data_IF_879272291257
#
_entry.id   IF_879272291257
#
_cell.length_a   1.000
_cell.length_b   1.000
_cell.length_c   1.000
_cell.angle_alpha   90.00
_cell.angle_beta   90.00
_cell.angle_gamma   90.00
#
_symmetry.space_group_name_H-M   'P 1'
#
loop_
_entity.id
_entity.type
_entity.pdbx_description
1 polymer ?
#
# COMPACT_ATOMS: atom_id res chain seq x y z
N UNK A 1 -12.51 -2.53 8.48
CA UNK A 1 -11.48 -3.14 8.51
C UNK A 1 -10.31 -2.32 8.32
N UNK A 2 -10.09 -1.43 7.13
CA UNK A 2 -9.01 -0.53 6.69
C UNK A 2 -8.23 0.29 8.49
N UNK A 3 -9.30 0.86 9.33
CA UNK A 3 -8.89 1.51 10.33
C UNK A 3 -8.19 0.26 11.33
N UNK A 4 -9.08 -0.91 11.27
CA UNK A 4 -8.59 -1.54 12.48
C UNK A 4 -7.14 -2.63 12.21
N UNK A 5 -7.36 -2.78 10.65
CA UNK A 5 -5.83 -3.21 9.98
C UNK A 5 -4.53 -2.30 10.49
N UNK A 6 -4.82 -0.26 9.97
CA UNK A 6 -4.38 -0.10 10.52
C UNK A 6 -3.87 0.56 12.24
N UNK A 7 -4.79 0.27 13.13
CA UNK A 7 -4.28 0.41 13.85
C UNK A 7 -3.36 -0.61 14.53
N UNK A 8 -4.06 -1.83 14.45
CA UNK A 8 -3.27 -2.92 14.50
C UNK A 8 -1.12 -2.81 13.89
N UNK A 9 -1.44 -2.50 12.84
CA UNK A 9 0.02 -2.06 12.09
C UNK A 9 0.80 -0.95 12.54
N UNK A 10 0.07 -0.27 13.75
CA UNK A 10 0.10 1.22 14.46
C UNK A 10 0.91 1.00 15.85
N UNK A 11 0.35 0.31 16.72
CA UNK A 11 0.30 -0.48 18.34
C UNK A 11 1.32 0.19 18.69
N UNK A 12 2.63 -0.37 17.81
CA UNK A 12 4.19 -0.02 18.59
C UNK A 12 4.46 1.28 17.79
N UNK A 13 3.95 1.63 16.86
CA UNK A 13 4.72 2.79 16.11
C UNK A 13 3.62 3.97 16.66
N UNK A 14 4.01 4.66 17.60
CA UNK A 14 3.11 6.39 17.93
C UNK A 14 3.86 7.20 16.99
N UNK A 15 5.03 7.33 16.31
CA UNK A 15 5.72 8.18 15.38
C UNK A 15 5.02 8.26 14.32
N UNK A 16 4.51 7.07 13.79
CA UNK A 16 3.67 7.13 12.70
C UNK A 16 2.22 6.72 12.94
N UNK A 17 2.05 7.29 13.90
CA UNK A 17 0.29 6.39 14.04
C UNK A 17 -0.47 7.74 13.88
N UNK A 18 -0.02 9.01 13.61
CA UNK A 18 -0.35 10.42 13.92
C UNK A 18 -0.43 10.55 11.76
N UNK A 19 -2.02 10.44 11.27
CA UNK A 19 -2.60 10.61 9.98
C UNK A 19 -3.26 11.69 10.22
N UNK A 20 -3.44 12.31 9.05
CA UNK A 20 -4.33 13.09 8.52
C UNK A 20 -5.70 12.65 8.02
N UNK A 21 -5.07 12.09 6.63
CA UNK A 21 -6.22 11.44 5.35
C UNK A 21 -5.45 9.46 5.73
N UNK A 22 -6.32 9.10 5.54
CA UNK A 22 -6.49 7.35 5.60
C UNK A 22 -7.31 6.83 4.16
N UNK A 23 -6.26 5.45 3.41
CA UNK A 23 -7.02 4.99 2.24
C UNK A 23 -6.16 3.92 2.26
N UNK A 24 -7.55 3.39 1.91
CA UNK A 24 -6.99 1.54 1.62
C UNK A 24 -8.04 0.93 0.42
N UNK A 25 -7.50 -0.50 -0.15
CA UNK A 25 -7.43 -1.45 -0.94
C UNK A 25 -8.01 -2.52 0.04
N UNK A 26 -9.34 -3.34 -0.47
CA UNK A 26 -9.72 -4.51 0.26
C UNK A 26 -10.43 -5.50 -0.63
N UNK A 27 -9.74 -6.26 -0.95
CA UNK A 27 -10.18 -7.57 -1.67
C UNK A 27 -11.43 -8.16 -1.00
N UNK A 28 -12.36 -8.70 -1.46
CA UNK A 28 -13.24 -9.53 -1.41
C UNK A 28 -13.19 -10.90 -1.93
N UNK A 29 -13.33 -12.14 -1.87
CA UNK A 29 -13.31 -13.32 -2.19
C UNK A 29 -15.08 -13.49 -2.10
N UNK A 30 -15.32 -14.82 -3.46
CA UNK A 30 -17.01 -14.92 -3.38
C UNK A 30 -18.07 -14.51 -4.26
N UNK A 31 -18.80 -14.68 -4.34
CA UNK A 31 -20.24 -13.59 -5.20
C UNK A 31 -20.47 -12.60 -5.14
N UNK A 32 -20.86 -11.73 -5.74
CA UNK A 32 -21.00 -10.59 -5.90
C UNK A 32 -22.27 -10.36 -4.70
N UNK A 33 -22.10 -9.13 -3.88
CA UNK A 33 -22.86 -8.66 -2.53
C UNK A 33 -22.57 -9.60 -1.35
N UNK A 34 -21.60 -10.75 -1.24
CA UNK A 34 -21.23 -11.32 0.24
C UNK A 34 -19.84 -10.31 0.36
N UNK A 35 -19.72 -9.75 1.24
CA UNK A 35 -18.74 -8.77 1.99
C UNK A 35 -17.99 -9.26 3.20
N UNK A 36 -18.46 -10.97 3.79
CA UNK A 36 -17.73 -11.36 4.67
C UNK A 36 -16.86 -11.67 5.00
N UNK A 37 -16.28 -11.67 3.82
CA UNK A 37 -14.42 -12.28 3.61
C UNK A 37 -13.54 -10.91 3.31
N UNK A 38 -13.48 -9.99 3.94
CA UNK A 38 -12.71 -8.65 2.72
C UNK A 38 -11.10 -9.01 3.61
N UNK A 39 -10.52 -8.72 2.63
CA UNK A 39 -9.36 -9.25 3.07
C UNK A 39 -8.16 -7.60 2.66
N UNK A 40 -7.77 -6.89 3.60
CA UNK A 40 -7.12 -5.23 3.40
C UNK A 40 -5.48 -5.86 2.82
N UNK A 41 -5.52 -5.25 1.19
CA UNK A 41 -4.51 -5.59 0.35
C UNK A 41 -3.24 -4.45 0.79
N UNK A 42 -3.80 -2.99 0.43
CA UNK A 42 -2.77 -2.15 0.78
C UNK A 42 -3.47 -1.10 1.81
N UNK A 43 -2.71 -0.47 2.28
CA UNK A 43 -3.16 1.17 3.07
C UNK A 43 -2.04 2.27 2.36
N UNK A 44 -2.80 3.08 2.52
CA UNK A 44 -1.78 4.17 2.25
C UNK A 44 -2.55 5.84 3.34
N UNK A 45 -1.22 6.19 3.98
CA UNK A 45 -1.60 7.78 4.13
C UNK A 45 -0.37 9.03 3.61
N UNK A 46 -1.55 10.29 3.46
CA UNK A 46 -0.29 11.41 3.28
C UNK A 46 -1.67 12.27 2.33
N UNK A 47 -1.37 13.41 2.74
CA UNK A 47 -1.68 14.25 1.95
C UNK A 47 -0.81 15.93 1.44
N UNK A 48 0.03 15.03 1.16
CA UNK A 48 1.26 15.83 0.41
C UNK A 48 2.00 15.46 -0.63
N UNK A 49 2.36 15.97 -1.98
CA UNK A 49 3.02 15.84 -2.96
C UNK A 49 4.10 16.24 -2.84
N UNK A 50 5.20 15.37 -3.44
CA UNK A 50 7.03 16.67 -3.72
C UNK A 50 6.55 17.41 -4.07
N UNK A 51 7.58 18.26 -3.56
CA UNK A 51 8.18 19.83 -4.67
C UNK A 51 8.61 19.41 -5.72
N UNK A 52 8.88 20.24 -6.97
CA UNK A 52 9.14 20.32 -8.17
C UNK A 52 10.89 20.19 -8.18
N UNK A 53 11.76 20.52 -7.11
CA UNK A 53 12.84 20.72 -6.70
C UNK A 53 13.38 19.30 -6.46
N UNK A 54 12.50 18.93 -6.11
CA UNK A 54 12.45 17.12 -5.20
C UNK A 54 12.38 15.95 -5.97
N UNK A 55 11.71 16.46 -7.27
CA UNK A 55 11.77 15.20 -8.73
C UNK A 55 12.79 14.98 -8.68
N UNK A 56 12.85 13.37 -9.04
CA UNK A 56 13.72 12.56 -9.42
C UNK A 56 13.59 11.90 -11.15
N UNK A 57 14.50 12.67 -11.70
CA UNK A 57 14.99 11.92 -13.39
C UNK A 57 14.93 10.24 -13.77
N UNK A 58 15.31 9.66 -12.45
CA UNK A 58 15.42 8.33 -12.54
C UNK A 58 14.67 7.57 -11.62
N UNK A 59 13.03 8.33 -10.64
CA UNK A 59 12.06 7.35 -10.75
C UNK A 59 12.34 7.20 -9.41
N UNK A 60 13.79 7.81 -8.58
CA UNK A 60 13.37 7.59 -7.09
C UNK A 60 12.87 8.12 -6.15
N UNK A 61 11.73 9.49 -6.44
CA UNK A 61 11.04 10.24 -5.97
C UNK A 61 9.52 9.48 -6.09
N UNK A 62 8.51 9.80 -5.16
CA UNK A 62 7.15 9.92 -5.00
C UNK A 62 6.75 10.60 -5.29
N UNK A 63 6.30 11.32 -6.31
CA UNK A 63 6.13 12.12 -7.12
C UNK A 63 4.20 12.80 -6.13
N UNK A 64 3.57 12.02 -6.06
CA UNK A 64 2.74 12.15 -5.51
C UNK A 64 2.25 10.73 -4.23
N UNK A 65 2.10 11.18 -3.01
CA UNK A 65 2.11 10.85 -1.51
C UNK A 65 0.74 10.93 -1.16
N UNK A 66 -0.50 11.00 -1.74
CA UNK A 66 -1.99 11.73 -1.20
C UNK A 66 -1.99 9.80 -0.79
N UNK A 67 -2.75 9.33 0.45
CA UNK A 67 -3.16 8.59 0.89
C UNK A 67 -4.04 7.47 -0.27
N UNK A 68 -4.24 7.45 -0.95
CA UNK A 68 -5.42 7.01 -1.92
C UNK A 68 -4.20 6.83 -3.46
N UNK A 69 -3.26 7.26 -3.72
CA UNK A 69 -2.63 7.45 -4.44
C UNK A 69 -1.04 5.98 -4.00
N UNK A 70 -0.69 6.49 -2.78
CA UNK A 70 0.35 5.31 -2.14
C UNK A 70 -0.61 3.74 -2.06
N UNK A 71 -2.01 3.68 -1.61
CA UNK A 71 -2.93 2.46 -1.56
C UNK A 71 -2.64 2.14 -2.61
N UNK A 72 -3.01 2.70 -3.67
CA UNK A 72 -3.03 2.48 -5.32
C UNK A 72 -1.81 1.55 -5.55
N UNK A 73 -0.60 2.36 -5.41
CA UNK A 73 0.73 1.70 -5.07
C UNK A 73 1.29 0.27 -5.09
N UNK A 74 0.44 0.35 -3.89
CA UNK A 74 0.36 -0.93 -2.63
C UNK A 74 -0.22 -2.06 -3.73
N UNK A 75 -1.73 -1.48 -4.44
CA UNK A 75 -2.49 -2.36 -5.01
C UNK A 75 -1.12 -3.47 -6.10
N UNK A 76 -0.74 -2.36 -6.98
CA UNK A 76 -0.21 -2.81 -8.25
C UNK A 76 1.24 -3.74 -7.68
N UNK A 77 1.65 -3.80 -6.51
CA UNK A 77 3.00 -4.60 -5.89
C UNK A 77 2.28 -5.45 -5.67
N UNK A 78 1.03 -5.87 -4.97
CA UNK A 78 0.10 -7.05 -4.53
C UNK A 78 0.21 -7.96 -6.23
N UNK A 79 -0.64 -7.32 -7.02
CA UNK A 79 -0.92 -7.72 -7.99
C UNK A 79 0.16 -8.30 -9.12
N UNK A 80 1.57 -7.53 -8.75
CA UNK A 80 2.87 -8.51 -9.40
C UNK A 80 3.21 -9.55 -8.65
N UNK A 81 2.71 -9.43 -7.57
CA UNK A 81 3.69 -10.77 -6.36
C UNK A 81 2.45 -11.78 -6.90
N UNK A 82 0.79 -11.42 -7.22
CA UNK A 82 -0.13 -12.51 -8.05
C UNK A 82 0.55 -13.26 -9.42
N UNK A 83 0.75 -12.25 -9.77
CA UNK A 83 1.44 -12.76 -11.49
C UNK A 83 2.18 -13.58 -11.04
N UNK A 84 3.69 -13.42 -9.90
CA UNK A 84 4.46 -13.74 -10.29
C UNK A 84 4.07 -15.27 -9.39
N UNK A 85 3.49 -15.32 -8.36
CA UNK A 85 2.94 -17.04 -7.61
C UNK A 85 2.06 -17.54 -9.19
N UNK A 86 1.21 -16.93 -9.88
CA UNK A 86 0.71 -17.47 -10.91
C UNK A 86 1.80 -18.45 -11.51
N UNK A 87 3.29 -17.81 -12.38
CA UNK A 87 3.83 -17.87 -13.12
C UNK A 87 4.62 -18.51 -12.57
N UNK A 88 5.19 -19.08 -11.36
CA UNK A 88 6.13 -19.65 -10.66
C UNK A 88 5.45 -19.95 -9.58
N UNK A 89 4.68 -21.30 -9.45
CA UNK A 89 3.68 -22.16 -8.20
C UNK A 89 5.37 -22.58 -7.37
N UNK A 90 5.43 -22.37 -6.19
CA UNK A 90 6.04 -22.68 -5.23
C UNK A 90 7.74 -21.72 -4.92
N UNK A 91 7.84 -20.83 -5.84
CA UNK A 91 8.51 -19.57 -5.26
C UNK A 91 8.06 -18.71 -4.01
N UNK A 92 9.09 -18.81 -3.29
CA UNK A 92 8.40 -17.88 -2.40
C UNK A 92 9.07 -16.00 -2.56
N UNK A 93 8.48 -14.89 -2.81
CA UNK A 93 8.68 -13.98 -3.60
C UNK A 93 8.61 -13.21 -2.22
N UNK A 94 10.19 -12.57 -2.14
CA UNK A 94 10.62 -11.33 -1.35
C UNK A 94 10.61 -10.42 -2.11
N UNK A 95 10.25 -9.24 -1.71
CA UNK A 95 10.40 -7.86 -1.97
C UNK A 95 11.59 -7.07 -1.31
N UNK A 96 12.63 -6.93 -1.10
CA UNK A 96 13.48 -5.62 -0.56
C UNK A 96 12.73 -4.68 -1.04
N UNK A 97 12.18 -3.32 0.12
CA UNK A 97 11.88 -1.98 -0.06
C UNK A 97 13.19 -1.59 0.12
N UNK A 98 13.58 -0.82 -1.27
CA UNK A 98 14.80 0.24 -0.63
C UNK A 98 14.17 1.54 -0.73
N UNK A 99 14.41 2.56 0.73
CA UNK A 99 13.82 3.18 1.23
C UNK A 99 13.85 4.09 0.55
N UNK A 100 12.25 4.99 0.04
CA UNK A 100 12.15 5.60 -0.72
C UNK A 100 11.96 6.88 0.09
N UNK A 101 13.24 8.09 -0.07
CA UNK A 101 13.17 9.23 0.91
C UNK A 101 11.95 10.28 0.24
N UNK A 102 11.26 10.49 1.08
CA UNK A 102 10.19 11.93 0.53
C UNK A 102 10.99 13.16 0.48
#
# INVERSE_FOLDING_TARGET
LVLNKYAVLMENDSSHARRKVLAGIVMTRGPPGQLNNGEVISIGTGTKCVGGEHMSVRGAALNDSHAEIVAKRGLCLFLYKQLELLANPGKIVYLTFRSFLF
#
